data_IF_299381044776
#
_entry.id   IF_299381044776
#
_cell.length_a   1.000
_cell.length_b   1.000
_cell.length_c   1.000
_cell.angle_alpha   90.00
_cell.angle_beta   90.00
_cell.angle_gamma   90.00
#
_symmetry.space_group_name_H-M   'P 1'
#
loop_
_entity.id
_entity.type
_entity.pdbx_description
1 polymer ?
#
# COMPACT_ATOMS: atom_id res chain seq x y z
N UNK A 1 3.57 -42.70 17.21
CA UNK A 1 3.05 -41.97 15.64
C UNK A 1 3.39 -40.74 15.67
N UNK A 2 4.27 -40.01 15.17
CA UNK A 2 4.66 -39.15 14.02
C UNK A 2 4.09 -37.89 13.89
N UNK A 3 4.87 -37.51 14.10
CA UNK A 3 4.53 -35.55 13.44
C UNK A 3 3.65 -35.18 12.62
N UNK A 4 2.89 -34.90 13.37
CA UNK A 4 1.55 -34.10 13.02
C UNK A 4 1.03 -33.20 13.26
N UNK A 5 1.47 -32.40 14.46
CA UNK A 5 1.08 -31.59 15.49
C UNK A 5 2.18 -30.19 14.49
N UNK A 6 1.98 -29.73 12.88
CA UNK A 6 2.54 -29.31 12.53
C UNK A 6 1.71 -27.88 11.62
N UNK A 7 0.45 -28.47 11.30
CA UNK A 7 -0.49 -27.80 10.32
C UNK A 7 -1.42 -26.70 11.24
N UNK A 8 -1.64 -26.57 12.10
CA UNK A 8 -2.80 -25.49 12.87
C UNK A 8 -2.29 -23.82 12.58
N UNK A 9 -1.64 -23.45 11.53
CA UNK A 9 -1.78 -22.04 11.26
C UNK A 9 -1.24 -21.73 9.70
N UNK A 10 -1.99 -22.52 8.96
CA UNK A 10 -1.54 -21.66 7.17
C UNK A 10 -3.29 -21.18 6.59
N UNK A 11 -4.13 -20.86 7.44
CA UNK A 11 -5.40 -20.18 6.97
C UNK A 11 -6.14 -19.07 7.28
N UNK A 12 -4.77 -17.85 8.23
CA UNK A 12 -5.27 -16.64 7.85
C UNK A 12 -4.98 -16.05 6.76
N UNK A 13 -5.95 -16.07 5.85
CA UNK A 13 -6.05 -15.53 5.00
C UNK A 13 -7.21 -14.23 5.12
N UNK A 14 -6.67 -13.26 5.60
CA UNK A 14 -6.94 -12.12 6.39
C UNK A 14 -6.94 -11.18 5.09
N UNK A 15 -7.76 -10.90 4.20
CA UNK A 15 -8.01 -9.98 3.12
C UNK A 15 -8.41 -8.55 4.14
N UNK A 16 -6.53 -8.37 3.90
CA UNK A 16 -6.94 -6.50 4.68
C UNK A 16 -6.77 -5.87 3.71
N UNK A 17 -7.53 -4.67 3.07
CA UNK A 17 -7.98 -4.00 2.27
C UNK A 17 -7.61 -2.43 3.07
N UNK A 18 -5.97 -1.96 2.31
CA UNK A 18 -5.50 -0.62 3.03
C UNK A 18 -4.94 0.18 1.93
N UNK A 19 -5.85 1.24 2.70
CA UNK A 19 -6.13 2.85 1.26
C UNK A 19 -4.50 3.04 0.92
N UNK A 20 -4.38 3.13 -0.55
CA UNK A 20 -3.32 3.48 -1.11
C UNK A 20 -2.13 2.48 -2.07
N UNK A 21 -2.43 1.40 -1.74
CA UNK A 21 -1.82 -0.10 -2.55
C UNK A 21 -3.30 -0.81 -3.54
N UNK A 22 -4.33 -1.09 -2.68
CA UNK A 22 -5.34 -2.01 -3.50
C UNK A 22 -4.56 -3.40 -3.76
N UNK A 23 -3.72 -3.75 -2.87
CA UNK A 23 -3.67 -4.85 -3.21
C UNK A 23 -3.45 -5.51 -1.72
N UNK A 24 -3.86 -7.23 -1.95
CA UNK A 24 -4.06 -7.99 -1.08
C UNK A 24 -2.35 -8.73 -0.97
N UNK A 25 -1.72 -8.63 0.42
CA UNK A 25 -0.81 -9.16 0.70
C UNK A 25 -0.76 -10.27 1.80
N UNK A 26 0.52 -11.15 1.99
CA UNK A 26 0.22 -12.25 2.92
C UNK A 26 1.27 -11.31 4.12
N UNK A 27 0.93 -11.47 5.23
CA UNK A 27 1.92 -11.16 6.40
C UNK A 27 3.45 -11.52 6.17
N UNK A 28 3.20 -12.68 5.88
CA UNK A 28 4.39 -13.48 6.08
C UNK A 28 5.68 -12.87 4.48
N UNK A 29 4.66 -12.35 3.48
CA UNK A 29 5.17 -11.47 2.69
C UNK A 29 5.81 -10.11 2.69
N UNK A 30 5.14 -9.53 3.77
CA UNK A 30 5.66 -8.53 3.99
C UNK A 30 6.82 -8.11 4.65
N UNK A 31 7.21 -7.22 3.61
CA UNK A 31 8.77 -6.91 3.80
C UNK A 31 8.98 -5.52 3.20
N UNK A 32 10.19 -4.99 4.12
CA UNK A 32 10.53 -3.50 3.47
C UNK A 32 10.27 -2.84 1.74
N UNK A 33 10.00 -3.64 1.27
CA UNK A 33 9.76 -3.39 -0.51
C UNK A 33 8.53 -4.10 -0.95
N UNK A 34 7.77 -4.25 0.20
CA UNK A 34 6.36 -5.38 -0.02
C UNK A 34 5.50 -4.17 -0.96
N UNK A 35 5.11 -3.04 -0.19
CA UNK A 35 4.03 -2.09 -0.54
C UNK A 35 5.21 -0.88 -1.26
N UNK A 36 4.22 -0.87 -2.28
CA UNK A 36 4.39 0.74 -3.09
C UNK A 36 3.51 1.64 -2.78
N UNK A 37 3.51 3.07 -2.08
CA UNK A 37 2.70 3.72 -2.16
C UNK A 37 3.18 5.27 -1.82
N UNK A 38 2.19 6.47 -1.86
CA UNK A 38 2.56 7.87 -1.71
C UNK A 38 2.52 8.03 -0.29
N UNK A 39 3.78 7.99 0.75
CA UNK A 39 3.95 8.34 2.29
C UNK A 39 2.95 9.35 2.69
N UNK A 40 3.02 10.63 1.51
CA UNK A 40 2.91 12.02 1.96
C UNK A 40 1.30 12.31 1.73
N UNK A 41 0.62 13.46 2.03
CA UNK A 41 -0.75 13.63 1.61
C UNK A 41 -1.40 14.09 -0.28
N UNK A 42 -2.11 13.61 -0.53
CA UNK A 42 -2.25 14.37 -2.04
C UNK A 42 -2.15 16.01 -1.66
N UNK A 43 -1.90 16.82 -2.25
CA UNK A 43 -1.93 17.74 -3.23
C UNK A 43 -2.36 18.48 -4.08
N UNK A 44 -3.41 19.45 -3.77
CA UNK A 44 -4.13 20.26 -4.28
C UNK A 44 -4.13 21.97 -4.28
N UNK A 45 -3.46 22.65 -5.65
CA UNK A 45 -2.88 24.00 -5.35
C UNK A 45 -2.73 24.37 -7.04
N UNK A 46 -4.00 25.61 -7.18
CA UNK A 46 -3.72 26.09 -8.69
C UNK A 46 -4.20 25.34 -9.56
N UNK A 47 -4.90 24.71 -9.45
CA UNK A 47 -5.59 23.48 -10.36
C UNK A 47 -4.85 22.59 -10.75
N UNK A 48 -3.65 22.44 -10.24
CA UNK A 48 -2.95 21.22 -10.03
C UNK A 48 -3.18 20.22 -8.97
N UNK A 49 -2.82 18.82 -9.09
CA UNK A 49 -3.16 17.96 -7.99
C UNK A 49 -1.52 17.05 -8.19
N UNK A 50 -1.11 16.63 -7.25
CA UNK A 50 -0.28 16.24 -6.68
C UNK A 50 0.04 15.47 -5.22
N UNK A 51 1.22 14.70 -4.92
CA UNK A 51 1.85 14.17 -3.98
C UNK A 51 3.02 15.20 -3.21
N UNK A 52 2.72 15.09 -1.62
CA UNK A 52 3.66 15.92 -1.05
C UNK A 52 4.93 15.26 -1.19
N UNK A 53 5.03 13.49 -0.99
CA UNK A 53 5.91 13.08 -0.55
C UNK A 53 7.31 13.03 -2.32
N UNK A 54 6.46 13.81 -3.21
CA UNK A 54 7.19 13.44 -4.53
C UNK A 54 7.59 14.71 -5.39
N UNK A 55 7.21 16.16 -4.78
CA UNK A 55 6.42 16.94 -5.28
C UNK A 55 5.74 16.91 -6.84
N UNK A 56 5.24 16.07 -7.16
CA UNK A 56 5.07 15.65 -8.66
C UNK A 56 3.30 16.65 -8.74
N UNK A 57 3.34 17.21 -9.62
CA UNK A 57 2.33 18.16 -10.09
C UNK A 57 1.51 18.37 -11.02
N UNK A 58 0.79 17.82 -11.41
CA UNK A 58 0.09 17.68 -12.78
C UNK A 58 -1.20 18.24 -12.88
N UNK A 59 -1.48 18.77 -14.08
CA UNK A 59 -2.86 19.44 -14.66
C UNK A 59 -4.19 18.76 -14.48
N UNK A 60 -3.45 17.53 -15.23
CA UNK A 60 -4.74 16.99 -15.85
C UNK A 60 -5.29 15.70 -14.23
N UNK A 61 -6.41 15.17 -14.71
CA UNK A 61 -7.39 14.34 -13.52
C UNK A 61 -6.60 12.65 -14.02
N UNK A 62 -6.60 12.62 -14.87
CA UNK A 62 -5.96 11.52 -15.78
C UNK A 62 -4.52 11.15 -15.42
N UNK A 63 -3.54 12.32 -15.31
CA UNK A 63 -2.14 12.37 -15.13
C UNK A 63 -1.69 11.77 -13.62
N UNK A 64 -2.84 12.59 -12.67
CA UNK A 64 -2.85 12.30 -11.35
C UNK A 64 -3.03 10.68 -11.33
N UNK A 65 -4.02 10.40 -11.51
CA UNK A 65 -4.09 8.74 -11.06
C UNK A 65 -3.57 7.53 -11.73
N UNK A 66 -2.38 8.23 -12.36
CA UNK A 66 -1.69 7.20 -12.71
C UNK A 66 0.20 7.86 -12.60
N UNK A 67 0.25 8.91 -11.78
CA UNK A 67 1.27 8.92 -10.97
C UNK A 67 1.92 7.58 -10.22
N UNK A 68 2.86 6.93 -10.87
CA UNK A 68 3.59 6.01 -10.18
C UNK A 68 3.81 6.25 -8.96
N UNK A 69 3.56 5.48 -7.75
CA UNK A 69 4.40 5.32 -6.24
C UNK A 69 5.34 6.18 -5.92
N UNK A 70 5.52 6.81 -5.25
CA UNK A 70 7.15 7.30 -4.63
C UNK A 70 8.02 6.45 -3.70
N UNK A 71 6.99 5.83 -3.31
CA UNK A 71 7.88 5.28 -1.77
C UNK A 71 7.96 3.37 -1.89
N UNK A 72 8.58 2.86 -1.09
CA UNK A 72 8.57 1.54 -0.61
C UNK A 72 8.57 1.32 0.78
N UNK A 73 7.43 0.16 1.02
CA UNK A 73 7.41 0.10 2.23
C UNK A 73 6.74 -1.15 3.03
N UNK A 74 6.61 -1.07 4.50
CA UNK A 74 5.79 -2.48 4.59
C UNK A 74 4.27 -2.11 4.76
N UNK A 75 3.71 -3.38 3.86
CA UNK A 75 2.45 -3.06 4.38
C UNK A 75 1.52 -2.60 5.44
N UNK A 76 1.34 -1.38 5.85
CA UNK A 76 0.28 -1.25 7.28
C UNK A 76 -1.03 -1.85 7.26
N UNK A 77 -1.63 -2.67 8.16
CA UNK A 77 -2.57 -2.93 8.37
C UNK A 77 -3.35 -2.24 9.07
N UNK A 78 -3.52 -0.67 9.49
CA UNK A 78 -4.36 -0.10 10.17
C UNK A 78 -5.29 0.83 9.39
N UNK A 79 -6.94 -0.14 9.29
CA UNK A 79 -7.60 0.60 8.53
C UNK A 79 -7.97 1.87 8.89
N UNK A 80 -7.52 2.61 9.93
CA UNK A 80 -7.95 3.33 10.72
C UNK A 80 -7.08 4.77 10.85
N UNK A 81 -7.13 5.58 10.04
CA UNK A 81 -7.42 7.02 9.92
C UNK A 81 -7.73 7.59 8.83
#
# INVERSE_FOLDING_TARGET
>A
CTSEKCDLKTLKSSSIYLKGCGQTFKEIDNHETACNHHPGPAVFHDHLRGWKCCDIHVKEFDEFMTIPPCAKGWHNADASS
#
